data_IF_515708920157
#
_entry.id   IF_515708920157
#
_cell.length_a   1.000
_cell.length_b   1.000
_cell.length_c   1.000
_cell.angle_alpha   90.00
_cell.angle_beta   90.00
_cell.angle_gamma   90.00
#
_symmetry.space_group_name_H-M   'P 1'
#
loop_
_entity.id
_entity.type
_entity.pdbx_description
1 polymer ?
#
# COMPACT_ATOMS: atom_id res chain seq x y z
N UNK A 1 -16.02 5.19 23.43
CA UNK A 1 -14.70 4.82 22.89
C UNK A 1 -14.59 6.15 22.00
N UNK A 2 -14.00 7.49 22.60
CA UNK A 2 -13.92 8.75 22.00
C UNK A 2 -13.66 8.76 20.88
N UNK A 3 -14.24 9.31 19.83
CA UNK A 3 -14.15 10.00 18.37
C UNK A 3 -13.12 11.33 18.68
N UNK A 4 -12.19 11.16 18.20
CA UNK A 4 -11.17 12.62 17.90
C UNK A 4 -11.57 13.02 16.49
N UNK A 5 -12.41 14.18 16.23
CA UNK A 5 -12.31 14.99 15.60
C UNK A 5 -11.03 15.95 15.31
N UNK A 6 -10.16 16.02 14.61
CA UNK A 6 -9.52 17.00 13.66
C UNK A 6 -9.79 17.90 12.77
N UNK A 7 -10.21 18.98 13.58
CA UNK A 7 -10.49 20.02 12.83
C UNK A 7 -9.38 21.06 12.72
N UNK A 8 -8.58 20.52 11.57
CA UNK A 8 -7.24 21.74 10.93
C UNK A 8 -7.72 22.98 10.45
N UNK A 9 -7.39 23.94 11.23
CA UNK A 9 -7.33 25.26 10.92
C UNK A 9 -6.45 25.75 10.07
N UNK A 10 -6.49 26.05 8.90
CA UNK A 10 -5.94 26.90 7.79
C UNK A 10 -5.08 28.38 8.05
N UNK A 11 -4.17 28.09 9.07
CA UNK A 11 -3.39 29.58 8.88
C UNK A 11 -2.52 29.98 7.06
N UNK A 12 -2.59 31.11 6.62
CA UNK A 12 -2.59 31.47 5.34
C UNK A 12 -1.14 32.69 5.36
N UNK A 13 -0.04 32.08 5.06
CA UNK A 13 0.91 32.70 4.52
C UNK A 13 1.77 32.99 3.20
N UNK A 14 2.32 34.18 3.27
CA UNK A 14 1.86 34.50 1.85
C UNK A 14 3.04 34.46 0.92
N UNK A 15 2.81 35.28 -0.70
CA UNK A 15 3.45 34.58 -2.10
C UNK A 15 4.92 35.44 -1.70
N UNK A 16 5.61 35.28 -2.74
CA UNK A 16 6.45 35.73 -3.62
C UNK A 16 7.30 34.47 -4.07
N UNK A 17 8.13 34.77 -5.20
CA UNK A 17 7.90 35.68 -6.77
C UNK A 17 8.68 34.59 -7.88
N UNK A 18 8.64 34.98 -8.71
CA UNK A 18 7.68 33.93 -10.41
C UNK A 18 9.15 33.29 -10.40
N UNK A 19 9.47 32.42 -10.87
CA UNK A 19 10.84 31.78 -11.37
C UNK A 19 10.31 30.90 -13.01
N UNK A 20 10.76 31.44 -13.96
CA UNK A 20 10.36 31.14 -15.81
C UNK A 20 11.12 29.60 -15.11
N UNK A 21 10.43 28.82 -15.65
CA UNK A 21 10.82 27.40 -16.16
C UNK A 21 10.41 27.15 -18.03
N UNK A 22 11.62 26.80 -18.46
CA UNK A 22 11.60 26.55 -20.07
C UNK A 22 10.21 25.55 -20.56
N UNK A 23 9.56 25.85 -21.40
CA UNK A 23 9.18 25.26 -22.21
C UNK A 23 10.15 23.45 -23.07
N UNK A 24 9.77 22.36 -22.60
CA UNK A 24 10.00 20.95 -23.54
C UNK A 24 8.59 20.52 -23.37
N UNK A 25 8.40 20.93 -24.29
CA UNK A 25 7.01 19.84 -25.06
C UNK A 25 8.02 18.21 -25.52
N UNK A 26 7.57 17.41 -24.61
CA UNK A 26 8.06 16.31 -25.06
C UNK A 26 7.59 15.36 -23.51
N UNK A 27 6.03 15.36 -23.14
CA UNK A 27 5.88 14.44 -21.99
C UNK A 27 5.36 13.00 -22.80
N UNK A 28 6.72 12.32 -22.67
CA UNK A 28 6.32 10.70 -22.74
C UNK A 28 4.92 10.49 -22.51
N UNK A 29 4.36 9.84 -23.32
CA UNK A 29 2.79 9.37 -22.92
C UNK A 29 2.94 8.36 -22.12
N UNK A 30 3.24 8.55 -20.39
CA UNK A 30 3.46 7.87 -19.08
C UNK A 30 2.39 6.88 -19.05
N UNK A 31 1.73 6.05 -19.65
CA UNK A 31 1.00 4.96 -19.94
C UNK A 31 1.39 4.22 -17.91
N UNK A 32 1.02 4.48 -16.86
CA UNK A 32 0.38 4.25 -15.88
C UNK A 32 0.51 2.45 -15.83
N UNK A 33 1.17 1.76 -15.91
CA UNK A 33 0.73 0.38 -15.55
C UNK A 33 1.31 -0.23 -14.44
N UNK A 34 -0.37 0.25 -14.24
CA UNK A 34 -0.38 -0.48 -12.26
C UNK A 34 -0.34 -1.84 -12.05
N UNK A 35 0.04 -1.97 -10.72
CA UNK A 35 0.22 -3.29 -10.47
C UNK A 35 -0.63 -4.30 -10.44
N UNK A 36 -0.13 -5.84 -11.41
CA UNK A 36 -1.12 -6.36 -11.47
C UNK A 36 -1.69 -7.12 -10.05
N UNK A 37 -3.38 -7.08 -9.83
CA UNK A 37 -3.59 -7.49 -9.04
C UNK A 37 -4.41 -9.21 -8.46
N UNK A 38 -3.51 -10.17 -9.22
CA UNK A 38 -4.08 -11.30 -9.51
C UNK A 38 -4.25 -12.30 -8.01
N UNK A 39 -5.22 -12.09 -7.28
CA UNK A 39 -5.33 -12.74 -6.31
C UNK A 39 -4.58 -11.79 -5.05
N UNK A 40 -4.20 -12.55 -3.94
CA UNK A 40 -3.21 -11.58 -2.78
C UNK A 40 -1.65 -11.29 -3.32
N UNK A 41 -1.43 -9.98 -3.30
CA UNK A 41 -0.27 -9.41 -3.84
C UNK A 41 0.37 -8.95 -2.42
N UNK A 42 1.91 -9.33 -2.71
CA UNK A 42 2.55 -8.58 -1.67
C UNK A 42 3.65 -7.92 -2.24
N UNK A 43 3.85 -6.44 -1.72
CA UNK A 43 5.00 -5.84 -2.22
C UNK A 43 6.31 -5.78 -1.04
N UNK A 44 7.20 -6.49 -1.54
CA UNK A 44 7.66 -6.79 -0.46
C UNK A 44 9.77 -5.61 -0.63
N UNK A 45 10.22 -4.88 0.27
CA UNK A 45 11.30 -4.29 -0.02
C UNK A 45 12.54 -3.83 1.67
N UNK A 46 13.21 -3.37 1.43
CA UNK A 46 14.04 -2.74 2.60
C UNK A 46 13.26 -1.00 3.07
N UNK A 47 13.26 -1.07 4.53
CA UNK A 47 12.94 0.47 4.77
C UNK A 47 13.88 1.43 3.89
N UNK A 48 12.67 2.21 3.21
CA UNK A 48 13.06 3.55 2.21
C UNK A 48 13.37 3.30 0.87
N UNK A 49 12.73 1.65 0.15
CA UNK A 49 12.87 1.28 -1.15
C UNK A 49 11.97 2.15 -1.52
N UNK A 50 10.47 2.55 -0.98
CA UNK A 50 9.73 3.26 -1.64
C UNK A 50 8.18 2.53 -1.81
N UNK A 51 7.85 1.62 -1.16
CA UNK A 51 6.88 0.47 -0.89
C UNK A 51 5.37 1.13 -0.57
N UNK A 52 5.82 2.28 0.53
CA UNK A 52 4.73 3.01 0.98
C UNK A 52 4.32 3.91 0.10
N UNK A 53 5.42 4.40 -0.54
CA UNK A 53 5.28 5.36 -1.72
C UNK A 53 4.52 4.72 -3.07
N UNK A 54 4.46 3.57 -3.13
CA UNK A 54 3.44 2.39 -4.36
C UNK A 54 2.20 2.82 -3.39
N UNK A 55 2.07 1.57 -2.77
CA UNK A 55 0.32 1.72 -2.61
C UNK A 55 -0.76 2.84 -2.00
N UNK A 56 0.43 3.87 -1.23
CA UNK A 56 -0.23 5.33 -1.39
C UNK A 56 -0.77 5.86 -2.49
N UNK A 57 -0.12 5.36 -3.77
CA UNK A 57 -0.43 6.26 -4.40
C UNK A 57 -1.46 4.78 -5.90
N UNK A 58 -1.48 3.62 -5.08
CA UNK A 58 -2.82 3.13 -6.00
C UNK A 58 -4.00 3.24 -5.06
N UNK A 59 -3.76 3.66 -3.71
CA UNK A 59 -4.57 4.06 -2.93
C UNK A 59 -5.69 5.35 -3.35
N UNK A 60 -4.97 6.27 -4.53
CA UNK A 60 -5.75 7.27 -4.61
C UNK A 60 -6.76 6.95 -5.71
N UNK A 61 -6.99 5.59 -6.22
CA UNK A 61 -7.95 5.52 -7.04
C UNK A 61 -9.37 4.75 -6.64
N UNK A 62 -9.20 4.01 -5.42
CA UNK A 62 -10.07 3.47 -4.90
C UNK A 62 -10.13 3.77 -3.53
N UNK A 63 -11.50 3.14 -3.18
CA UNK A 63 -12.04 3.03 -1.66
C UNK A 63 -11.26 2.28 -0.56
N UNK A 64 -10.34 2.42 0.29
CA UNK A 64 -9.35 1.48 0.76
C UNK A 64 -9.23 1.73 2.35
N UNK A 65 -9.07 0.45 2.37
CA UNK A 65 -9.08 0.12 3.97
C UNK A 65 -7.02 -0.24 3.99
N UNK A 66 -6.55 0.76 5.08
CA UNK A 66 -5.45 0.21 5.65
C UNK A 66 -5.93 -0.20 7.32
N UNK A 67 -4.82 -1.84 7.21
CA UNK A 67 -4.79 -2.49 8.52
C UNK A 67 -3.38 -2.78 8.68
N UNK A 68 -2.79 -1.82 9.65
CA UNK A 68 -1.74 -1.73 9.84
C UNK A 68 -1.21 -1.61 11.51
N UNK A 69 0.40 -2.23 11.54
CA UNK A 69 0.66 -2.54 12.88
C UNK A 69 0.82 -1.03 13.99
N UNK A 70 1.28 -0.03 12.82
CA UNK A 70 1.71 1.21 12.76
C UNK A 70 1.14 2.36 12.22
N UNK A 71 1.21 3.79 12.96
CA UNK A 71 0.75 4.75 12.20
C UNK A 71 1.11 4.90 10.78
N UNK A 72 0.28 5.20 9.61
CA UNK A 72 0.80 5.57 8.13
C UNK A 72 0.98 7.20 8.65
N UNK A 73 2.19 7.68 7.62
CA UNK A 73 2.41 8.75 7.09
C UNK A 73 1.36 9.48 6.27
N UNK A 74 0.94 9.73 7.23
CA UNK A 74 -0.67 10.85 6.78
C UNK A 74 -0.21 11.97 5.83
N UNK A 75 0.68 12.45 6.43
CA UNK A 75 1.31 13.60 5.95
C UNK A 75 2.37 13.27 4.20
N UNK A 76 2.57 12.62 4.41
CA UNK A 76 3.03 11.93 2.62
C UNK A 76 1.74 11.30 2.17
N UNK A 77 0.62 10.64 2.23
CA UNK A 77 -0.50 11.04 1.89
C UNK A 77 -1.28 12.12 1.22
N UNK A 78 -1.37 13.39 2.61
CA UNK A 78 -1.78 14.55 2.06
C UNK A 78 -1.06 15.18 0.82
N UNK A 79 0.61 14.67 1.17
CA UNK A 79 1.06 15.50 -0.16
C UNK A 79 0.48 15.21 -1.39
N UNK A 80 0.45 13.82 -1.70
CA UNK A 80 0.26 13.25 -2.61
C UNK A 80 -1.01 13.38 -3.76
N UNK A 81 -2.24 13.59 -2.32
CA UNK A 81 -3.19 14.32 -2.75
C UNK A 81 -3.60 15.74 -3.27
N UNK A 82 -2.80 16.55 -2.64
CA UNK A 82 -2.78 17.93 -2.99
C UNK A 82 -2.43 17.84 -4.31
N UNK A 83 -1.05 17.39 -4.61
CA UNK A 83 -0.45 17.27 -6.01
C UNK A 83 -1.44 16.73 -6.97
N UNK A 84 -2.03 15.98 -6.35
CA UNK A 84 -3.16 14.90 -7.63
C UNK A 84 -4.20 15.95 -8.08
N UNK A 85 -4.65 16.58 -7.26
CA UNK A 85 -5.94 17.46 -7.13
C UNK A 85 -5.82 19.15 -7.14
N UNK A 86 -4.72 18.96 -6.76
CA UNK A 86 -4.42 20.60 -6.59
C UNK A 86 -4.88 21.43 -5.18
N UNK A 87 -5.57 22.20 -5.35
CA UNK A 87 -6.28 23.23 -4.29
C UNK A 87 -7.72 22.95 -4.63
N UNK A 88 -8.17 21.80 -5.02
CA UNK A 88 -9.35 21.13 -4.88
C UNK A 88 -9.62 20.24 -3.94
N UNK A 89 -10.10 21.13 -2.70
CA UNK A 89 -10.17 20.70 -1.13
C UNK A 89 -11.35 19.65 -1.41
N UNK A 90 -12.64 19.77 -1.84
CA UNK A 90 -13.33 18.90 -2.05
C UNK A 90 -13.08 17.52 -2.30
N UNK A 91 -12.07 17.14 -3.85
CA UNK A 91 -11.91 15.79 -4.14
C UNK A 91 -10.48 15.69 -3.30
N UNK A 92 -9.93 16.46 -2.03
CA UNK A 92 -9.20 15.50 -1.33
C UNK A 92 -10.12 15.26 -0.24
N UNK A 93 -10.95 15.91 0.42
CA UNK A 93 -11.46 15.65 1.78
C UNK A 93 -13.03 14.24 0.89
N UNK A 94 -13.40 14.23 0.03
CA UNK A 94 -13.87 13.12 -0.79
C UNK A 94 -13.07 11.78 -0.65
N UNK A 95 -11.83 12.04 -0.99
CA UNK A 95 -11.16 10.95 -1.03
C UNK A 95 -10.22 10.37 0.23
N UNK A 96 -10.32 10.73 1.19
CA UNK A 96 -9.68 10.71 2.83
C UNK A 96 -11.18 10.36 3.57
N UNK A 97 -12.35 10.54 3.18
CA UNK A 97 -13.43 9.90 3.76
C UNK A 97 -13.82 8.39 2.85
N UNK A 98 -13.28 8.05 2.00
CA UNK A 98 -13.29 6.94 1.35
C UNK A 98 -12.06 6.01 1.73
N UNK A 99 -10.99 6.66 2.74
CA UNK A 99 -9.88 5.90 3.06
C UNK A 99 -9.57 5.54 4.65
N UNK A 100 -9.57 4.21 4.94
CA UNK A 100 -9.99 4.36 6.33
C UNK A 100 -8.52 3.49 6.95
N UNK A 101 -8.01 4.07 7.54
CA UNK A 101 -6.96 3.54 8.65
C UNK A 101 -7.14 2.52 10.15
N UNK A 102 -7.01 1.48 10.11
CA UNK A 102 -7.23 1.17 11.14
C UNK A 102 -5.69 0.19 11.94
N UNK A 103 -5.51 0.56 13.27
CA UNK A 103 -4.42 0.12 13.61
C UNK A 103 -4.59 -1.00 14.55
N UNK A 104 -3.54 -2.25 14.11
CA UNK A 104 -4.10 -3.57 15.00
C UNK A 104 -2.35 -3.73 15.66
N UNK A 105 -2.23 -3.78 16.61
CA UNK A 105 -1.05 -4.36 17.28
C UNK A 105 -1.09 -5.74 17.99
N UNK A 106 -2.14 -6.43 17.84
CA UNK A 106 -2.25 -7.35 17.90
C UNK A 106 -3.03 -8.86 17.04
N UNK A 107 -2.36 -9.94 17.23
CA UNK A 107 -2.46 -10.94 16.22
C UNK A 107 -3.74 -11.12 16.41
N UNK A 108 -4.39 -11.67 17.66
CA UNK A 108 -6.01 -12.18 17.76
C UNK A 108 -6.54 -11.33 17.87
N UNK A 109 -6.93 -9.88 17.81
CA UNK A 109 -7.46 -8.47 17.13
C UNK A 109 -7.54 -8.44 15.73
N UNK A 110 -6.73 -8.54 15.01
CA UNK A 110 -6.56 -8.95 13.67
C UNK A 110 -7.39 -9.87 12.94
N UNK A 111 -6.82 -11.42 13.71
CA UNK A 111 -7.52 -12.43 13.73
C UNK A 111 -9.72 -12.18 13.90
N UNK A 112 -9.86 -11.84 14.77
CA UNK A 112 -11.23 -11.43 15.31
C UNK A 112 -11.70 -10.10 14.16
N UNK A 113 -10.73 -9.40 13.64
CA UNK A 113 -11.35 -8.45 12.90
C UNK A 113 -11.41 -8.64 11.40
N UNK A 114 -10.62 -9.56 11.23
CA UNK A 114 -10.91 -10.48 9.76
C UNK A 114 -11.90 -11.78 9.82
N UNK A 115 -12.00 -11.91 10.53
CA UNK A 115 -13.09 -12.82 10.70
C UNK A 115 -14.46 -12.76 11.06
N UNK A 116 -14.68 -11.47 11.81
CA UNK A 116 -15.69 -11.31 12.12
C UNK A 116 -16.56 -10.15 11.54
N UNK A 117 -15.61 -8.94 11.19
CA UNK A 117 -16.33 -7.84 10.90
C UNK A 117 -15.70 -6.91 9.61
N UNK A 118 -14.26 -7.89 8.94
CA UNK A 118 -14.05 -6.93 7.70
C UNK A 118 -15.13 -7.37 6.59
N UNK A 119 -15.52 -8.01 6.10
CA UNK A 119 -16.76 -8.36 5.40
C UNK A 119 -18.08 -7.39 5.15
N UNK A 120 -18.54 -7.17 6.70
CA UNK A 120 -19.57 -6.08 6.68
C UNK A 120 -18.79 -5.01 6.42
N UNK A 121 -17.79 -4.33 6.78
CA UNK A 121 -16.84 -3.31 6.58
C UNK A 121 -16.47 -2.62 5.36
N UNK A 122 -16.32 -3.96 4.59
CA UNK A 122 -15.92 -3.83 3.08
C UNK A 122 -17.80 -3.49 2.58
N UNK A 123 -18.51 -4.24 1.95
CA UNK A 123 -19.87 -3.93 1.67
C UNK A 123 -20.59 -2.82 2.19
N UNK A 124 -20.12 -2.35 3.44
CA UNK A 124 -20.89 -0.92 4.21
C UNK A 124 -20.17 0.37 3.13
N UNK A 125 -19.11 0.35 3.33
CA UNK A 125 -17.99 1.36 2.64
C UNK A 125 -17.60 1.32 1.76
N UNK A 126 -17.99 0.08 0.68
CA UNK A 126 -17.71 0.22 -1.05
C UNK A 126 -16.20 0.53 -1.11
N UNK A 127 -15.73 -0.42 0.03
CA UNK A 127 -13.92 -0.61 -0.01
C UNK A 127 -13.64 -2.04 -1.47
N UNK A 128 -12.59 -1.17 -2.04
CA UNK A 128 -12.13 -2.12 -3.13
C UNK A 128 -10.58 -2.24 -2.97
N UNK A 129 -10.12 -1.99 -2.09
CA UNK A 129 -8.44 -2.15 -1.80
C UNK A 129 -8.67 -2.32 -0.37
N UNK A 130 -7.92 -3.47 -0.15
CA UNK A 130 -7.34 -3.50 1.71
C UNK A 130 -5.53 -3.78 1.35
N UNK A 131 -5.18 -3.10 1.99
CA UNK A 131 -3.75 -2.65 2.72
C UNK A 131 -3.29 -2.85 3.99
N UNK A 132 -2.67 -4.08 4.21
CA UNK A 132 -2.19 -4.68 5.22
C UNK A 132 -0.17 -4.42 5.10
N UNK A 133 -0.52 -3.40 5.75
CA UNK A 133 0.57 -2.63 6.06
C UNK A 133 1.48 -2.96 6.98
N UNK A 134 3.01 -3.52 6.79
CA UNK A 134 4.00 -4.22 8.22
C UNK A 134 3.20 -4.79 8.79
N UNK A 135 2.25 -5.67 8.46
CA UNK A 135 1.95 -6.64 8.98
C UNK A 135 2.28 -7.81 9.95
N UNK A 136 3.47 -8.19 9.20
CA UNK A 136 4.95 -8.86 9.65
C UNK A 136 5.48 -8.39 10.77
N UNK A 137 5.36 -7.78 11.08
CA UNK A 137 5.97 -7.42 12.83
C UNK A 137 4.94 -8.03 14.02
N UNK A 138 3.49 -8.24 13.05
CA UNK A 138 2.89 -8.91 14.30
C UNK A 138 3.42 -10.81 14.35
N UNK A 139 4.06 -10.97 13.31
CA UNK A 139 4.13 -12.24 12.91
C UNK A 139 5.36 -12.50 13.73
N UNK A 140 6.42 -11.89 14.49
CA UNK A 140 7.39 -11.92 14.69
C UNK A 140 7.36 -12.24 16.22
N UNK A 141 6.24 -12.20 16.35
CA UNK A 141 5.68 -12.80 17.96
C UNK A 141 5.97 -14.61 17.75
N UNK A 142 6.83 -14.96 18.61
CA UNK A 142 7.59 -16.30 18.96
C UNK A 142 6.09 -17.28 19.22
N UNK A 143 4.77 -16.90 20.13
CA UNK A 143 3.80 -17.09 20.26
C UNK A 143 2.24 -17.49 18.95
N UNK A 144 3.23 -16.76 17.77
CA UNK A 144 2.06 -16.78 16.77
C UNK A 144 1.60 -18.39 16.30
N UNK A 145 0.29 -18.69 16.52
CA UNK A 145 0.13 -20.10 15.78
C UNK A 145 -0.20 -20.12 14.46
N UNK A 146 0.10 -21.30 13.85
CA UNK A 146 0.05 -21.16 12.77
C UNK A 146 -1.56 -20.89 12.01
N UNK A 147 -2.12 -21.68 12.67
CA UNK A 147 -3.69 -22.20 12.32
C UNK A 147 -4.14 -20.67 12.55
N UNK A 148 -4.14 -19.73 13.41
CA UNK A 148 -4.49 -18.18 13.37
C UNK A 148 -4.04 -17.80 12.08
N UNK A 149 -2.88 -17.91 11.76
CA UNK A 149 -2.65 -17.39 10.01
C UNK A 149 -3.46 -17.66 8.97
N UNK A 150 -3.61 -19.42 8.56
CA UNK A 150 -4.18 -19.88 7.99
C UNK A 150 -5.88 -19.89 7.84
N UNK A 151 -6.36 -19.27 9.17
CA UNK A 151 -7.52 -18.94 9.03
C UNK A 151 -7.53 -17.15 8.83
N UNK A 152 -7.16 -16.62 9.28
CA UNK A 152 -6.82 -14.86 8.15
C UNK A 152 -6.93 -15.41 6.90
N UNK A 153 -6.05 -16.06 6.51
CA UNK A 153 -5.24 -15.85 5.10
C UNK A 153 -6.51 -16.42 3.92
N UNK A 154 -6.94 -17.29 4.52
CA UNK A 154 -8.40 -18.10 3.86
C UNK A 154 -9.31 -17.55 4.31
N UNK A 155 -9.96 -16.46 4.94
CA UNK A 155 -10.74 -15.94 5.19
C UNK A 155 -10.62 -14.56 3.98
N UNK A 156 -9.32 -13.85 4.52
CA UNK A 156 -9.03 -12.50 3.49
C UNK A 156 -8.95 -13.14 1.70
N UNK A 157 -9.00 -14.01 1.72
CA UNK A 157 -9.12 -14.76 0.15
C UNK A 157 -10.50 -15.11 -0.06
N UNK A 158 -11.55 -15.90 0.43
CA UNK A 158 -12.95 -15.77 0.70
C UNK A 158 -13.79 -14.15 0.75
N UNK A 159 -13.28 -13.19 1.05
CA UNK A 159 -13.85 -12.15 1.18
C UNK A 159 -13.10 -11.52 -0.02
N UNK A 160 -11.77 -11.23 -0.52
CA UNK A 160 -11.47 -11.12 -1.80
C UNK A 160 -12.39 -11.69 -2.69
N UNK A 161 -13.12 -12.53 -2.97
CA UNK A 161 -13.35 -13.25 -3.87
C UNK A 161 -14.66 -12.67 -4.23
N UNK A 162 -15.74 -12.83 -3.01
CA UNK A 162 -16.62 -12.82 -2.80
C UNK A 162 -17.27 -11.09 -3.24
N UNK A 163 -16.49 -10.26 -2.98
CA UNK A 163 -16.31 -8.87 -3.10
C UNK A 163 -15.60 -8.29 -4.49
N UNK A 164 -14.45 -8.95 -4.87
CA UNK A 164 -13.74 -8.51 -6.10
C UNK A 164 -12.78 -7.46 -5.44
N UNK A 165 -12.34 -7.98 -4.50
CA UNK A 165 -11.58 -6.60 -3.65
C UNK A 165 -9.48 -7.05 -4.11
N UNK A 166 -9.03 -6.24 -4.13
CA UNK A 166 -7.83 -6.18 -4.32
C UNK A 166 -6.76 -5.90 -2.93
N UNK A 167 -6.23 -7.29 -2.41
CA UNK A 167 -5.82 -7.28 -0.71
C UNK A 167 -3.80 -7.19 -1.37
N UNK A 168 -3.13 -6.29 -0.53
CA UNK A 168 -1.79 -6.01 -0.74
C UNK A 168 -1.31 -6.01 0.54
N UNK A 169 -0.32 -7.40 0.63
CA UNK A 169 0.69 -6.98 1.98
C UNK A 169 1.93 -5.90 1.66
N UNK A 170 2.45 -5.40 2.48
CA UNK A 170 3.37 -4.10 2.17
C UNK A 170 4.48 -5.04 3.48
N UNK A 171 5.37 -5.42 3.18
CA UNK A 171 6.00 -6.47 4.08
C UNK A 171 8.29 -6.06 3.73
N UNK A 172 8.34 -5.76 5.35
CA UNK A 172 10.14 -5.70 5.41
C UNK A 172 11.08 -7.02 4.83
N UNK A 173 11.63 -6.86 3.76
CA UNK A 173 12.35 -7.86 3.02
C UNK A 173 13.05 -9.05 3.81
N UNK A 174 13.38 -8.60 4.93
CA UNK A 174 14.84 -9.39 5.68
C UNK A 174 14.66 -9.37 7.32
N UNK A 175 13.73 -9.17 7.79
CA UNK A 175 13.75 -9.39 9.24
C UNK A 175 12.89 -10.31 10.11
N UNK A 176 11.57 -10.11 9.26
CA UNK A 176 10.55 -10.88 9.97
C UNK A 176 10.72 -13.10 9.48
N UNK A 177 11.36 -12.81 8.05
CA UNK A 177 11.07 -14.39 7.79
C UNK A 177 12.19 -15.03 8.08
N UNK A 178 13.59 -14.31 8.90
CA UNK A 178 14.81 -14.74 9.39
C UNK A 178 14.84 -15.71 10.58
N UNK A 179 13.85 -15.42 11.10
CA UNK A 179 13.51 -15.79 12.86
C UNK A 179 12.70 -16.87 12.54
N UNK A 180 11.47 -16.70 11.54
CA UNK A 180 10.18 -17.66 11.41
C UNK A 180 9.79 -18.16 10.19
N UNK A 181 10.47 -19.09 9.94
CA UNK A 181 10.88 -19.84 8.36
C UNK A 181 9.53 -20.35 8.54
N UNK A 182 8.36 -21.60 8.88
CA UNK A 182 8.03 -21.88 8.99
C UNK A 182 6.43 -21.05 8.27
N UNK A 183 6.05 -19.55 9.20
CA UNK A 183 5.17 -18.22 8.68
C UNK A 183 5.68 -17.95 6.67
N UNK A 184 6.96 -17.99 6.72
CA UNK A 184 7.66 -17.19 5.44
C UNK A 184 6.52 -18.46 4.41
N UNK A 185 7.18 -19.65 4.68
CA UNK A 185 6.45 -20.67 3.82
C UNK A 185 5.24 -20.95 3.31
N UNK A 186 4.46 -20.49 4.98
CA UNK A 186 3.24 -20.70 4.69
C UNK A 186 2.29 -19.16 3.76
N UNK A 187 3.10 -18.14 3.86
CA UNK A 187 2.37 -16.60 3.15
C UNK A 187 2.58 -17.10 2.26
N UNK A 188 3.62 -17.62 1.21
CA UNK A 188 4.38 -18.22 -0.31
C UNK A 188 3.16 -18.90 -0.81
N UNK A 189 2.22 -19.73 0.51
CA UNK A 189 1.44 -20.18 -0.15
C UNK A 189 -0.30 -19.41 -0.63
N UNK A 190 -0.32 -18.51 0.14
CA UNK A 190 -0.94 -17.86 0.08
C UNK A 190 -1.09 -16.43 -1.12
N UNK A 191 0.32 -16.01 -1.21
CA UNK A 191 0.51 -14.79 -2.18
C UNK A 191 0.91 -15.72 -3.21
N UNK A 192 0.08 -14.08 -4.13
CA UNK A 192 -0.34 -15.03 -5.54
C UNK A 192 0.82 -14.42 -6.22
N UNK A 193 0.78 -13.08 -6.03
CA UNK A 193 1.76 -12.01 -6.86
C UNK A 193 2.58 -11.60 -5.79
N UNK A 194 3.84 -11.07 -6.33
CA UNK A 194 5.55 -10.44 -5.64
C UNK A 194 5.82 -9.45 -6.25
N UNK A 195 5.68 -8.15 -5.45
CA UNK A 195 6.37 -7.16 -6.66
C UNK A 195 8.12 -6.92 -4.93
N UNK A 196 8.82 -7.33 -5.56
CA UNK A 196 10.37 -6.62 -4.89
C UNK A 196 10.57 -4.97 -5.17
N UNK A 197 10.69 -4.73 -4.26
CA UNK A 197 10.95 -3.12 -4.81
C UNK A 197 12.50 -3.18 -4.00
N UNK A 198 13.50 -2.46 -4.84
CA UNK A 198 15.03 -2.13 -4.47
C UNK A 198 15.56 -0.71 -4.71
N UNK A 199 16.19 -0.08 -3.45
CA UNK A 199 16.63 1.50 -4.08
C UNK A 199 17.93 0.63 -4.26
N UNK A 200 18.46 1.53 -5.74
CA UNK A 200 20.05 1.27 -6.13
C UNK A 200 20.25 2.91 -6.76
N UNK A 201 20.88 3.51 -5.81
CA UNK A 201 21.31 5.48 -5.63
C UNK A 201 19.91 6.16 -5.67
N UNK A 202 19.64 6.83 -6.30
CA UNK A 202 18.58 7.79 -6.78
C UNK A 202 17.08 6.96 -6.86
N UNK A 203 17.73 6.18 -7.89
CA UNK A 203 16.65 5.15 -8.70
C UNK A 203 16.04 3.95 -8.16
N UNK A 204 14.56 3.88 -7.87
CA UNK A 204 14.27 2.78 -7.05
C UNK A 204 13.80 1.91 -8.49
N UNK A 205 13.76 0.34 -7.87
CA UNK A 205 13.16 -0.76 -9.19
C UNK A 205 12.85 -1.47 -8.64
N UNK A 206 11.71 -2.22 -9.42
CA UNK A 206 10.50 -3.09 -8.92
C UNK A 206 10.86 -3.98 -9.71
N UNK A 207 10.72 -5.16 -9.37
CA UNK A 207 10.39 -6.58 -9.77
C UNK A 207 9.53 -7.59 -9.74
N UNK A 208 8.47 -7.59 -10.27
CA UNK A 208 7.75 -8.70 -10.21
C UNK A 208 8.34 -10.12 -10.16
N UNK A 209 8.36 -10.34 -9.18
CA UNK A 209 8.97 -11.87 -8.76
C UNK A 209 7.61 -13.14 -9.59
N UNK A 210 7.70 -13.92 -10.25
CA UNK A 210 7.10 -14.78 -10.71
C UNK A 210 7.91 -16.41 -11.22
N UNK A 211 7.28 -17.14 -10.66
CA UNK A 211 7.74 -18.63 -10.80
C UNK A 211 8.40 -18.38 -11.86
N UNK A 212 7.50 -18.55 -12.82
CA UNK A 212 7.99 -18.75 -14.61
C UNK A 212 8.62 -17.72 -15.28
N UNK A 213 9.05 -16.13 -14.66
CA UNK A 213 9.57 -15.11 -15.45
C UNK A 213 9.52 -14.24 -14.95
N UNK A 214 10.32 -13.09 -14.45
CA UNK A 214 10.63 -12.21 -13.83
C UNK A 214 10.81 -10.99 -14.79
N UNK A 215 9.35 -10.56 -14.51
CA UNK A 215 9.34 -8.83 -15.23
C UNK A 215 10.13 -7.69 -14.28
N UNK A 216 11.02 -6.96 -15.00
CA UNK A 216 11.72 -5.64 -14.35
C UNK A 216 10.95 -4.45 -14.76
N UNK A 217 10.38 -4.03 -13.89
CA UNK A 217 10.22 -2.45 -14.09
C UNK A 217 10.84 -1.36 -13.34
N UNK A 218 11.55 -0.49 -14.22
CA UNK A 218 12.28 0.60 -13.67
C UNK A 218 11.01 1.57 -13.42
N UNK A 219 11.39 1.71 -12.22
CA UNK A 219 10.17 3.24 -11.78
C UNK A 219 11.12 4.29 -10.77
N UNK A 220 10.95 5.57 -11.00
CA UNK A 220 11.20 6.49 -10.07
C UNK A 220 10.19 7.00 -9.19
N UNK A 221 10.98 6.80 -7.57
CA UNK A 221 9.42 7.03 -6.55
C UNK A 221 10.09 8.21 -5.96
N UNK A 222 9.19 9.46 -6.13
CA UNK A 222 9.71 10.39 -4.84
C UNK A 222 8.85 10.37 -3.82
N UNK A 223 9.15 11.43 -2.78
CA UNK A 223 8.19 11.61 -1.75
C UNK A 223 6.34 11.71 -2.06
N UNK A 224 7.00 12.54 -3.71
CA UNK A 224 5.53 13.00 -3.80
C UNK A 224 5.05 12.10 -5.14
N UNK A 225 5.66 10.90 -5.45
CA UNK A 225 5.32 10.63 -6.80
C UNK A 225 5.83 9.12 -6.74
N UNK A 226 4.76 8.31 -7.82
CA UNK A 226 5.81 7.12 -8.66
C UNK A 226 5.05 7.11 -9.99
N UNK A 227 6.22 7.07 -10.92
CA UNK A 227 6.54 7.09 -11.93
C UNK A 227 7.45 5.74 -12.22
N UNK A 228 6.34 5.30 -13.39
CA UNK A 228 7.05 4.00 -14.06
C UNK A 228 7.33 4.30 -15.42
N UNK A 229 8.85 4.19 -15.37
CA UNK A 229 9.62 3.92 -16.99
C UNK A 229 9.45 2.61 -17.31
N UNK A 230 8.79 2.33 -18.82
CA UNK A 230 9.35 0.90 -19.37
C UNK A 230 10.58 1.60 -19.65
N UNK A 231 10.99 0.37 -19.68
CA UNK A 231 12.59 -0.26 -20.02
C UNK A 231 12.21 -0.16 -21.47
N UNK A 232 12.77 1.25 -22.15
CA UNK A 232 13.28 1.02 -23.64
C UNK A 232 13.65 0.08 -24.24
N UNK A 233 13.23 -1.18 -24.96
CA UNK A 233 14.01 -2.15 -25.47
C UNK A 233 15.29 -1.68 -26.29
N UNK A 234 16.22 -2.33 -26.13
CA UNK A 234 17.78 -2.19 -26.20
C UNK A 234 17.69 -3.17 -27.63
#
# INVERSE_FOLDING_TARGET
>A
VPYISYHLTCQLFPSAPSQKYFSLTNRPVLESKMLKYNGIVEITGKKGSGRTNIVLKESQRKGTLFISVKPLPINRYTNLLAKKYGNKITEIDDHLNNTFILIINKLERLEAFILYKLNDLVKKHGISLIVLYEIDFLLLDDYVEMDSIFCVMNKLHEIKYNNRLDVVFVTLYRKVFSHNYNIRLSMEYFINERYQVSRRNDARKIVHVNYSNNDVFNVLITDDDVIYVRKQEE
#
